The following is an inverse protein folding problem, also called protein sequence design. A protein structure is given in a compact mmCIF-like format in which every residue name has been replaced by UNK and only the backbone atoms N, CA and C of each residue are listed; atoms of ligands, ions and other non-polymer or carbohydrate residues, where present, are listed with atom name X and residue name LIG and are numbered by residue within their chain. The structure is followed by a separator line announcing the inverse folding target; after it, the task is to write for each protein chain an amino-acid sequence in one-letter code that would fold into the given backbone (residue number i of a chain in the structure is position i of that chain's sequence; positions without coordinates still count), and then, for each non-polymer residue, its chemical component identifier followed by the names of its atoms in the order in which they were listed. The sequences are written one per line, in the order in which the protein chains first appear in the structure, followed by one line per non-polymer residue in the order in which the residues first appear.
data_IF_123836707613
#
_entry.id   IF_123836707613
#
_cell.length_a   1.000
_cell.length_b   1.000
_cell.length_c   1.000
_cell.angle_alpha   90.00
_cell.angle_beta   90.00
_cell.angle_gamma   90.00
#
_symmetry.space_group_name_H-M   'P 1'
#
loop_
_entity.id
_entity.type
_entity.pdbx_description
1 polymer ?
#
# COMPACT_ATOMS: atom_id res chain seq x y z
N UNK A 1 -14.61 7.96 -12.67
CA UNK A 1 -15.31 7.41 -11.01
C UNK A 1 -14.56 6.13 -10.90
N UNK A 2 -14.21 5.51 -11.92
CA UNK A 2 -13.35 4.25 -11.66
C UNK A 2 -11.84 4.22 -11.46
N UNK A 3 -10.97 5.61 -11.48
CA UNK A 3 -10.31 5.83 -11.13
C UNK A 3 -9.81 6.25 -9.44
N UNK A 4 -10.89 7.21 -9.15
CA UNK A 4 -11.09 7.72 -7.94
C UNK A 4 -11.50 6.26 -6.93
N UNK A 5 -12.64 5.31 -7.92
CA UNK A 5 -13.08 4.23 -6.34
C UNK A 5 -11.54 3.13 -6.41
N UNK A 6 -11.00 3.18 -7.20
CA UNK A 6 -9.18 2.34 -7.50
C UNK A 6 -8.30 3.15 -6.00
N UNK A 7 -8.11 4.53 -6.03
CA UNK A 7 -7.90 5.48 -4.91
C UNK A 7 -8.42 5.04 -3.91
N UNK A 8 -9.46 4.96 -3.64
CA UNK A 8 -10.16 4.88 -2.18
C UNK A 8 -10.03 3.55 -1.72
N UNK A 9 -10.26 2.67 -2.69
CA UNK A 9 -10.12 1.00 -1.91
C UNK A 9 -8.65 0.24 -1.85
N UNK A 10 -7.73 0.87 -1.99
CA UNK A 10 -6.28 1.21 -2.47
C UNK A 10 -5.84 1.71 -0.99
N UNK A 11 -6.26 2.85 -0.65
CA UNK A 11 -6.17 3.60 0.49
C UNK A 11 -6.50 3.04 1.62
N UNK A 12 -7.95 2.13 1.45
CA UNK A 12 -8.39 1.71 2.64
C UNK A 12 -8.04 -0.14 2.99
N UNK A 13 -7.60 -0.46 1.66
CA UNK A 13 -7.28 -1.83 1.31
C UNK A 13 -5.50 -1.45 2.09
N UNK A 14 -4.76 -0.75 2.12
CA UNK A 14 -3.32 -0.50 2.83
C UNK A 14 -3.36 -0.44 4.17
N UNK A 15 -4.35 0.77 4.44
CA UNK A 15 -4.78 1.43 6.17
C UNK A 15 -5.18 -0.06 6.80
N UNK A 16 -6.67 -0.89 6.37
CA UNK A 16 -6.67 -1.90 7.22
C UNK A 16 -6.20 -3.38 7.49
N UNK A 17 -5.20 -3.13 6.46
CA UNK A 17 -3.83 -4.42 6.53
C UNK A 17 -2.82 -3.77 7.47
N UNK A 18 -2.50 -2.60 7.21
CA UNK A 18 -1.69 -2.01 8.40
C UNK A 18 -2.23 -2.15 9.18
N UNK A 19 -3.25 -1.92 10.07
CA UNK A 19 -4.09 -1.77 11.01
C UNK A 19 -4.23 -2.78 11.75
N UNK A 20 -4.78 -3.98 10.70
CA UNK A 20 -5.00 -5.38 11.36
C UNK A 20 -3.18 -6.23 11.63
N UNK A 21 -2.66 -5.90 10.95
CA UNK A 21 -0.99 -6.30 10.93
C UNK A 21 -0.43 -5.72 12.59
N UNK A 22 -0.58 -4.49 12.83
CA UNK A 22 -0.55 -3.73 14.24
C UNK A 22 -0.93 -4.24 15.19
N UNK A 23 -2.62 -4.56 15.19
CA UNK A 23 -2.88 -4.52 16.30
C UNK A 23 -3.02 -6.40 16.66
N UNK A 24 -2.58 -7.43 15.78
CA UNK A 24 -2.79 -8.98 15.39
C UNK A 24 -1.41 -9.17 15.69
N UNK A 25 0.17 -7.80 15.95
CA UNK A 25 1.33 -8.08 16.39
C UNK A 25 1.73 -7.87 17.87
N UNK A 26 1.10 -9.15 18.05
CA UNK A 26 1.36 -9.37 19.86
C UNK A 26 1.52 -10.72 20.39
N UNK A 27 2.03 -11.75 19.22
CA UNK A 27 2.27 -13.26 19.55
C UNK A 27 3.68 -13.66 19.36
N UNK A 28 3.97 -12.89 17.93
CA UNK A 28 5.79 -13.53 17.66
C UNK A 28 6.82 -12.51 17.20
N UNK A 29 7.76 -12.02 17.63
CA UNK A 29 8.52 -10.77 17.96
C UNK A 29 9.66 -11.34 16.68
N UNK A 30 9.50 -11.62 15.52
CA UNK A 30 10.40 -11.74 14.46
C UNK A 30 11.44 -10.80 13.76
N UNK A 31 12.34 -10.90 14.04
CA UNK A 31 13.44 -9.83 13.28
C UNK A 31 12.83 -9.43 11.55
N UNK A 32 12.30 -10.51 10.93
CA UNK A 32 12.09 -10.56 9.37
C UNK A 32 10.70 -9.57 9.38
N UNK A 33 9.26 -9.83 10.38
CA UNK A 33 8.45 -9.18 10.58
C UNK A 33 8.71 -7.46 10.90
N UNK A 34 9.79 -7.07 11.45
CA UNK A 34 9.87 -5.51 11.79
C UNK A 34 10.69 -5.41 10.33
N UNK A 35 10.90 -5.70 9.55
CA UNK A 35 11.58 -5.10 8.20
C UNK A 35 10.23 -5.48 7.69
N UNK A 36 9.58 -5.78 7.36
CA UNK A 36 8.47 -6.32 6.32
C UNK A 36 7.23 -5.18 6.86
N UNK A 37 6.84 -4.90 8.12
CA UNK A 37 6.08 -3.68 8.01
C UNK A 37 6.71 -2.32 8.05
N UNK A 38 8.16 -2.43 8.74
CA UNK A 38 8.71 -1.13 8.00
C UNK A 38 8.71 -0.85 6.12
N UNK A 39 8.36 -1.82 5.21
CA UNK A 39 8.48 -1.73 3.91
C UNK A 39 6.84 -1.17 4.01
N UNK A 40 5.70 -2.46 4.34
CA UNK A 40 4.32 -2.15 4.38
C UNK A 40 4.24 -0.01 4.80
N UNK A 41 4.97 -0.08 5.57
CA UNK A 41 4.54 1.71 6.44
C UNK A 41 5.13 2.73 5.26
N UNK A 42 6.30 2.20 4.57
CA UNK A 42 7.08 3.23 3.39
C UNK A 42 6.31 2.93 1.93
N UNK A 43 5.75 1.98 1.83
CA UNK A 43 4.62 1.51 0.41
C UNK A 43 3.04 2.23 1.20
N UNK A 44 2.45 2.62 2.10
CA UNK A 44 1.79 2.93 2.57
C UNK A 44 1.95 4.81 2.32
N UNK A 45 2.71 5.12 2.49
CA UNK A 45 3.67 6.83 3.06
C UNK A 45 3.63 7.00 1.83
N UNK A 46 4.07 6.24 0.88
CA UNK A 46 4.23 7.09 -0.60
C UNK A 46 2.82 6.46 -1.28
N UNK A 47 2.36 6.18 -1.21
CA UNK A 47 1.07 5.65 -1.29
C UNK A 47 0.35 7.12 -1.49
N UNK A 48 -0.32 7.85 -0.23
CA UNK A 48 -0.74 8.67 0.08
C UNK A 48 -0.33 9.79 -0.32
N UNK A 49 1.50 10.20 0.01
CA UNK A 49 2.08 11.44 -0.64
C UNK A 49 1.78 11.61 -2.43
N UNK A 50 1.21 10.23 -2.89
CA UNK A 50 0.89 10.72 -4.22
C UNK A 50 -0.53 10.57 -4.42
N UNK A 51 -1.13 10.56 -3.53
CA UNK A 51 -2.46 11.17 -3.34
C UNK A 51 -2.53 12.93 -3.08
N UNK A 52 -1.83 13.13 -2.31
CA UNK A 52 -1.84 14.38 -2.02
C UNK A 52 -1.26 15.08 -2.97
N UNK A 53 -0.19 14.50 -3.89
CA UNK A 53 0.27 15.11 -4.98
C UNK A 53 -0.81 15.59 -6.33
N UNK A 54 -1.53 14.36 -6.17
CA UNK A 54 -2.43 14.32 -7.41
C UNK A 54 -3.71 15.28 -7.01
N UNK A 55 -4.33 15.26 -5.78
CA UNK A 55 -4.91 16.47 -5.61
C UNK A 55 -4.79 17.35 -5.72
N UNK A 56 -3.23 18.14 -5.34
CA UNK A 56 -2.79 19.51 -5.87
C UNK A 56 -2.73 20.00 -7.50
N UNK A 57 -2.16 18.85 -8.25
CA UNK A 57 -1.77 19.13 -9.47
C UNK A 57 -3.60 19.33 -10.14
N UNK A 58 -4.56 18.17 -9.54
CA UNK A 58 -5.73 18.68 -10.37
C UNK A 58 -6.30 20.20 -9.68
N UNK A 59 -6.17 20.17 -8.61
CA UNK A 59 -6.60 21.72 -8.09
C UNK A 59 -6.15 22.97 -9.08
N UNK A 60 -4.53 22.48 -8.82
CA UNK A 60 -3.74 23.83 -9.80
C UNK A 60 -4.13 23.45 -11.11
N UNK A 61 -4.38 22.86 -11.73
CA UNK A 61 -4.65 22.44 -13.36
C UNK A 61 -6.01 23.08 -13.20
N UNK A 62 -6.76 22.86 -12.35
CA UNK A 62 -8.33 23.94 -12.59
C UNK A 62 -8.37 25.54 -12.75
N UNK A 63 -7.65 25.71 -11.68
CA UNK A 63 -6.80 27.04 -11.24
C UNK A 63 -6.21 28.26 -11.95
N UNK A 64 -5.34 27.62 -12.69
CA UNK A 64 -3.87 28.04 -13.62
C UNK A 64 -3.74 27.61 -15.49
N UNK A 65 -4.56 26.50 -15.61
CA UNK A 65 -4.39 25.95 -16.88
C UNK A 65 -3.17 26.03 -17.69
N UNK A 66 -2.22 25.95 -17.09
CA UNK A 66 -0.80 25.93 -17.20
C UNK A 66 -0.62 24.54 -18.32
N UNK A 67 0.29 24.72 -19.04
CA UNK A 67 0.76 23.68 -19.86
C UNK A 67 1.49 22.75 -19.08
N UNK A 68 1.65 21.33 -19.29
CA UNK A 68 2.01 19.98 -18.60
C UNK A 68 1.73 19.86 -17.33
N UNK A 69 1.21 20.45 -16.49
CA UNK A 69 0.27 19.99 -15.10
C UNK A 69 -0.55 18.90 -14.98
N UNK A 70 -1.11 18.20 -16.85
CA UNK A 70 -1.95 17.38 -17.01
C UNK A 70 -0.90 16.08 -16.68
N UNK A 71 0.06 16.29 -17.29
CA UNK A 71 1.33 15.26 -17.32
C UNK A 71 1.69 15.09 -15.87
N UNK A 72 1.80 15.49 -15.16
CA UNK A 72 2.46 15.64 -14.06
C UNK A 72 1.13 14.91 -12.92
N UNK A 73 0.08 15.36 -13.36
CA UNK A 73 -0.83 14.75 -12.46
C UNK A 73 -1.07 13.03 -12.81
N UNK A 74 -1.01 12.71 -14.41
CA UNK A 74 -1.08 11.37 -14.92
C UNK A 74 0.31 10.62 -14.29
N UNK A 75 1.44 11.13 -13.82
CA UNK A 75 2.39 10.62 -13.28
C UNK A 75 2.56 10.56 -12.15
N UNK A 76 1.58 11.60 -11.28
CA UNK A 76 1.26 11.23 -9.74
C UNK A 76 -0.06 9.95 -9.75
N UNK A 77 -0.73 9.64 -10.57
CA UNK A 77 -1.35 8.34 -10.88
C UNK A 77 -0.86 7.41 -10.96
N UNK A 78 0.09 7.06 -11.69
CA UNK A 78 1.12 6.25 -11.98
C UNK A 78 2.54 5.98 -10.85
N UNK A 79 2.35 6.69 -10.17
CA UNK A 79 2.71 6.92 -8.58
C UNK A 79 1.99 5.49 -7.66
N UNK A 80 0.46 6.08 -8.08
CA UNK A 80 -0.48 5.36 -7.08
C UNK A 80 -0.38 3.87 -7.08
N UNK A 81 -0.30 3.53 -8.27
CA UNK A 81 -1.04 2.35 -9.09
C UNK A 81 0.63 1.32 -8.48
N UNK A 82 1.78 2.24 -9.03
CA UNK A 82 3.22 1.42 -8.61
C UNK A 82 3.42 1.38 -6.84
N UNK A 83 3.11 2.10 -6.18
CA UNK A 83 3.32 1.52 -4.67
C UNK A 83 2.08 0.77 -4.38
N UNK A 84 0.72 0.70 -4.86
CA UNK A 84 0.15 -0.47 -4.88
C UNK A 84 0.99 -1.70 -5.04
N UNK A 85 1.38 -1.62 -6.21
CA UNK A 85 1.57 -2.91 -6.71
C UNK A 85 2.63 -3.43 -6.07
N UNK A 86 3.94 -2.42 -5.43
CA UNK A 86 4.77 -3.00 -4.32
C UNK A 86 4.35 -3.40 -3.27
N UNK A 87 3.22 -2.43 -2.60
CA UNK A 87 2.75 -3.20 -1.74
C UNK A 87 2.02 -4.78 -1.43
N UNK A 88 0.81 -5.26 -2.37
CA UNK A 88 1.09 -6.61 -2.58
C UNK A 88 1.78 -7.30 -2.68
N UNK A 89 3.37 -7.01 -3.29
CA UNK A 89 4.52 -7.44 -3.77
C UNK A 89 4.89 -8.16 -2.48
N UNK A 90 5.07 -7.02 -1.08
CA UNK A 90 5.52 -6.97 0.29
C UNK A 90 4.73 -7.78 1.22
N UNK A 91 3.16 -8.03 0.52
CA UNK A 91 2.16 -9.27 1.17
C UNK A 91 3.17 -10.53 0.75
N UNK A 92 3.31 -10.49 -0.77
CA UNK A 92 3.57 -11.96 -1.12
C UNK A 92 4.72 -12.54 -0.87
N UNK A 93 5.63 -11.81 -0.14
CA UNK A 93 7.13 -12.34 0.30
C UNK A 93 6.61 -12.39 1.62
N UNK A 94 5.62 -11.67 2.12
CA UNK A 94 5.51 -12.35 3.73
C UNK A 94 5.20 -13.66 3.61
N UNK A 95 4.14 -14.09 3.17
CA UNK A 95 3.53 -15.28 3.20
C UNK A 95 4.50 -16.45 2.68
N UNK A 96 4.90 -16.01 1.56
CA UNK A 96 6.29 -16.93 1.03
C UNK A 96 7.70 -17.38 2.33
N UNK A 97 7.49 -16.55 3.43
CA UNK A 97 8.50 -16.58 4.39
C UNK A 97 7.41 -17.78 5.47
N UNK A 98 6.40 -16.79 6.00
CA UNK A 98 5.63 -18.11 6.88
C UNK A 98 5.52 -19.23 6.44
N UNK A 99 6.13 -20.38 7.08
CA UNK A 99 5.78 -21.78 6.53
C UNK A 99 4.64 -22.64 7.11
N UNK A 100 3.80 -22.36 6.13
CA UNK A 100 2.39 -23.03 6.54
C UNK A 100 3.04 -24.72 6.91
N UNK A 101 2.65 -25.35 8.58
CA UNK A 101 3.42 -26.86 8.24
C UNK A 101 1.40 -27.07 8.58
N UNK A 102 0.77 -27.89 7.61
CA UNK A 102 -0.61 -28.52 7.57
C UNK A 102 0.10 -30.39 7.97
N UNK A 103 -0.48 -29.89 9.46
CA UNK A 103 -0.62 -31.66 10.06
C UNK A 103 -2.24 -32.04 10.11
N UNK A 104 -2.13 -33.34 9.98
CA UNK A 104 -3.63 -33.67 9.74
C UNK A 104 -4.58 -34.05 10.68
N UNK A 105 -4.06 -33.02 12.13
CA UNK A 105 -5.35 -32.68 12.93
C UNK A 105 -5.19 -31.40 13.26
N UNK A 106 -4.86 -30.41 12.87
CA UNK A 106 -4.90 -29.27 12.37
C UNK A 106 -4.00 -28.31 11.84
N UNK A 107 -3.94 -26.86 11.34
CA UNK A 107 -3.49 -26.14 10.90
C UNK A 107 -2.35 -25.39 11.79
N UNK A 108 -1.66 -25.31 11.53
CA UNK A 108 -0.23 -24.76 12.73
C UNK A 108 0.37 -23.67 11.82
N UNK A 109 0.25 -22.13 12.41
CA UNK A 109 1.29 -21.53 11.81
C UNK A 109 2.58 -21.58 12.76
N UNK A 110 3.69 -21.29 11.79
CA UNK A 110 4.94 -21.27 12.64
C UNK A 110 6.02 -19.96 11.73
#
# INVERSE_FOLDING_TARGET
MSFITFLLTSFIHMFLVYFIMRNCRNVTKDWFDVASLKWKWRSMMLNVLCIIIACYFFYRHNKYCEPFVYSMFALSEYGVVLSNMGFHLTAALDFATTRLLISGNGLRII
#
